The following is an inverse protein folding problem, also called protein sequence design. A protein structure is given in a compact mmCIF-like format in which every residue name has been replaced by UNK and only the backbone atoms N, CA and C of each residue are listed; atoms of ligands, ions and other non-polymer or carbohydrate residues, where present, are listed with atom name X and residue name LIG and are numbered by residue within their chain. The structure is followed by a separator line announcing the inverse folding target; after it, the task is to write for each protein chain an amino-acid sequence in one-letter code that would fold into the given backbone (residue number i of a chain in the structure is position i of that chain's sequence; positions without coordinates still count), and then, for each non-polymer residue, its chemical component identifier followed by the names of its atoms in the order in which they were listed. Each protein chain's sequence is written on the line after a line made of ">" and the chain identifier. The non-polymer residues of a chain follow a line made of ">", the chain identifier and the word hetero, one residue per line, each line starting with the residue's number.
data_IF_916775215725
#
_entry.id   IF_916775215725
#
_cell.length_a   1.000
_cell.length_b   1.000
_cell.length_c   1.000
_cell.angle_alpha   90.00
_cell.angle_beta   90.00
_cell.angle_gamma   90.00
#
_symmetry.space_group_name_H-M   'P 1'
#
loop_
_entity.id
_entity.type
_entity.pdbx_description
1 polymer ?
#
# COMPACT_ATOMS: atom_id res chain seq x y z
N UNK A 1 14.46 -33.15 -1.52
CA UNK A 1 14.37 -31.78 -2.74
C UNK A 1 12.99 -32.18 -3.07
N UNK A 2 12.26 -31.00 -3.38
CA UNK A 2 11.10 -30.07 -3.84
C UNK A 2 11.35 -29.25 -4.33
N UNK A 3 11.94 -28.96 -5.31
CA UNK A 3 12.37 -27.80 -5.98
C UNK A 3 10.37 -26.83 -6.00
N UNK A 4 10.06 -26.70 -5.02
CA UNK A 4 8.57 -25.61 -5.41
C UNK A 4 9.31 -24.39 -5.06
N UNK A 5 9.63 -24.08 -6.48
CA UNK A 5 10.20 -22.81 -7.05
C UNK A 5 8.75 -22.26 -7.57
N UNK A 6 7.99 -21.16 -6.27
CA UNK A 6 6.66 -20.71 -6.13
C UNK A 6 6.82 -19.75 -7.78
N UNK A 7 5.67 -19.61 -7.97
CA UNK A 7 5.56 -18.16 -9.26
C UNK A 7 6.15 -16.99 -9.28
N UNK A 8 6.97 -16.79 -7.97
CA UNK A 8 7.61 -15.92 -7.61
C UNK A 8 8.90 -15.41 -7.04
N UNK A 9 9.33 -16.67 -7.55
CA UNK A 9 10.95 -16.89 -6.63
C UNK A 9 11.26 -16.74 -5.39
N UNK A 10 10.21 -16.51 -4.55
CA UNK A 10 9.76 -16.54 -3.03
C UNK A 10 8.73 -16.95 -2.76
N UNK A 11 8.63 -18.00 -1.71
CA UNK A 11 7.49 -19.12 -1.33
C UNK A 11 6.93 -17.90 -0.17
N UNK A 12 5.17 -18.06 -0.96
CA UNK A 12 4.50 -17.46 0.14
C UNK A 12 4.85 -16.97 1.83
N UNK A 13 4.75 -18.51 2.27
CA UNK A 13 5.01 -18.53 3.50
C UNK A 13 6.48 -17.65 4.33
N UNK A 14 7.41 -17.88 2.75
CA UNK A 14 8.40 -16.93 3.53
C UNK A 14 7.84 -15.14 3.27
N UNK A 15 7.44 -14.88 2.46
CA UNK A 15 7.08 -13.63 2.19
C UNK A 15 6.38 -13.00 3.38
N UNK A 16 5.71 -14.10 4.17
CA UNK A 16 4.88 -13.03 5.23
C UNK A 16 5.63 -13.39 6.60
N UNK A 17 6.73 -14.20 6.79
CA UNK A 17 7.65 -14.86 7.56
C UNK A 17 8.23 -13.21 7.32
N UNK A 18 8.80 -13.07 6.02
CA UNK A 18 9.92 -11.56 6.24
C UNK A 18 9.56 -10.44 6.44
N UNK A 19 8.24 -10.38 6.44
CA UNK A 19 7.16 -9.31 6.81
C UNK A 19 7.25 -9.00 8.41
N UNK A 20 6.73 -10.03 8.67
CA UNK A 20 6.75 -10.28 10.48
C UNK A 20 7.93 -9.88 11.05
N UNK A 21 8.79 -10.86 10.36
CA UNK A 21 10.19 -10.22 11.17
C UNK A 21 10.51 -9.11 10.95
N UNK A 22 10.58 -8.69 9.75
CA UNK A 22 10.87 -7.10 9.38
C UNK A 22 10.18 -5.85 9.98
N UNK A 23 9.24 -6.34 10.06
CA UNK A 23 8.22 -5.16 11.21
C UNK A 23 8.84 -4.90 12.72
N UNK A 24 8.38 -6.46 13.00
CA UNK A 24 9.42 -6.02 14.71
C UNK A 24 10.73 -6.03 15.00
N UNK A 25 11.34 -6.22 14.35
CA UNK A 25 12.94 -5.47 13.64
C UNK A 25 12.71 -3.60 13.87
N UNK A 26 11.81 -3.56 13.65
CA UNK A 26 12.06 -1.59 13.13
C UNK A 26 10.56 -1.32 13.38
N UNK A 27 9.38 -1.56 14.50
CA UNK A 27 8.02 -1.57 14.72
C UNK A 27 7.61 -0.07 14.89
N UNK A 28 8.35 0.77 15.32
CA UNK A 28 8.26 2.39 15.58
C UNK A 28 8.15 3.02 14.60
N UNK A 29 8.66 3.19 13.52
CA UNK A 29 8.61 3.90 12.16
C UNK A 29 7.63 3.45 11.58
N UNK A 30 7.79 2.30 10.80
CA UNK A 30 6.72 1.60 10.26
C UNK A 30 5.56 1.83 11.12
N UNK A 31 4.96 1.72 12.15
CA UNK A 31 3.72 2.45 12.88
C UNK A 31 3.51 3.48 12.76
N UNK A 32 4.48 4.10 12.90
CA UNK A 32 4.20 5.86 12.62
C UNK A 32 4.25 6.14 11.88
N UNK A 33 4.56 6.02 10.55
CA UNK A 33 4.00 6.02 8.96
C UNK A 33 2.69 5.68 8.67
N UNK A 34 2.71 4.20 9.43
CA UNK A 34 1.07 3.42 8.75
C UNK A 34 0.53 4.37 9.53
N UNK A 35 0.30 5.46 11.05
CA UNK A 35 -0.54 5.68 11.66
C UNK A 35 -0.75 7.69 11.09
N UNK A 36 0.34 8.01 10.45
CA UNK A 36 0.61 9.12 10.00
C UNK A 36 -0.26 9.09 8.40
N UNK A 37 -0.46 8.00 8.03
CA UNK A 37 -1.04 7.56 6.78
C UNK A 37 -2.35 7.30 6.75
N UNK A 38 -2.95 6.33 7.34
CA UNK A 38 -4.61 6.17 8.16
C UNK A 38 -5.11 7.21 8.92
N UNK A 39 -3.99 8.36 9.97
CA UNK A 39 -5.10 9.49 10.00
C UNK A 39 -5.26 9.95 9.29
N UNK A 40 -4.32 10.44 8.25
CA UNK A 40 -5.19 11.31 7.13
C UNK A 40 -6.30 10.59 6.09
N UNK A 41 -6.25 9.74 5.66
CA UNK A 41 -7.12 8.84 5.26
C UNK A 41 -8.58 9.09 6.08
N UNK A 42 -8.41 9.12 7.31
CA UNK A 42 -9.52 8.79 8.40
C UNK A 42 -10.10 10.65 8.47
N UNK A 43 -8.89 11.61 8.43
CA UNK A 43 -9.42 12.53 8.51
C UNK A 43 -10.64 12.82 7.10
N UNK A 44 -10.28 12.62 6.23
CA UNK A 44 -11.21 13.27 4.84
C UNK A 44 -12.27 11.81 4.75
N UNK A 45 -12.12 10.97 5.33
CA UNK A 45 -12.94 10.15 5.37
C UNK A 45 -14.29 10.60 6.33
N UNK A 46 -14.25 10.64 7.16
CA UNK A 46 -15.05 11.33 8.25
C UNK A 46 -15.97 12.49 7.50
N UNK A 47 -15.19 13.19 7.38
CA UNK A 47 -16.23 14.38 6.15
C UNK A 47 -16.77 13.56 4.63
N UNK A 48 -16.15 13.07 3.55
CA UNK A 48 -16.51 12.54 2.77
C UNK A 48 -17.96 11.26 3.23
N UNK A 49 -17.96 10.98 4.46
CA UNK A 49 -18.99 10.30 4.79
C UNK A 49 -20.51 11.23 5.46
N UNK A 50 -20.33 12.01 6.20
CA UNK A 50 -21.38 13.03 6.56
C UNK A 50 -21.48 13.39 5.30
N UNK A 51 -20.84 14.18 4.51
CA UNK A 51 -21.52 14.69 2.94
C UNK A 51 -22.13 13.36 2.27
N UNK A 52 -21.73 12.52 2.45
CA UNK A 52 -22.59 11.47 1.22
C UNK A 52 -24.11 11.13 2.04
N UNK A 53 -24.10 10.89 4.01
CA UNK A 53 -25.31 11.11 4.13
C UNK A 53 -26.20 12.06 4.38
N UNK A 54 -25.54 13.53 3.94
CA UNK A 54 -26.35 14.73 3.48
C UNK A 54 -26.75 15.03 1.88
N UNK A 55 -26.63 13.81 1.26
CA UNK A 55 -27.16 14.02 0.10
C UNK A 55 -25.76 14.24 -1.10
N UNK A 56 -25.04 15.14 -0.72
CA UNK A 56 -23.94 16.17 -1.16
C UNK A 56 -22.84 14.85 -1.98
N UNK A 57 -23.15 13.98 -2.83
CA UNK A 57 -22.38 12.86 -3.52
C UNK A 57 -21.03 13.64 -3.95
N UNK A 58 -20.90 14.49 -4.73
CA UNK A 58 -19.89 15.41 -5.42
C UNK A 58 -18.96 16.08 -4.57
N UNK A 59 -19.39 16.32 -2.80
CA UNK A 59 -18.47 16.64 -2.50
C UNK A 59 -17.98 15.55 -1.84
N UNK A 60 -18.52 14.31 -1.22
CA UNK A 60 -18.43 12.78 -0.60
C UNK A 60 -16.98 12.86 -1.31
N UNK A 61 -17.11 12.33 -2.92
CA UNK A 61 -16.41 12.24 -3.95
C UNK A 61 -15.14 13.00 -3.73
N UNK A 62 -15.03 14.25 -4.03
CA UNK A 62 -14.16 15.28 -3.45
C UNK A 62 -13.27 15.08 -2.48
N UNK A 63 -14.07 14.80 -1.00
CA UNK A 63 -13.13 14.48 0.17
C UNK A 63 -12.15 12.85 -0.16
N UNK A 64 -13.14 11.97 -0.37
CA UNK A 64 -12.54 10.39 -0.65
C UNK A 64 -11.09 10.85 -1.49
N UNK A 65 -11.42 11.62 -2.98
CA UNK A 65 -9.94 11.81 -3.83
C UNK A 65 -9.08 12.59 -3.40
N UNK A 66 -8.74 13.57 -2.47
CA UNK A 66 -8.25 14.24 -1.44
C UNK A 66 -7.78 13.69 -0.58
N UNK A 67 -8.37 12.71 0.67
CA UNK A 67 -8.18 11.53 1.18
C UNK A 67 -7.03 10.70 0.70
N UNK A 68 -7.43 10.22 -0.54
CA UNK A 68 -6.92 8.70 -0.88
C UNK A 68 -5.38 9.67 -1.40
N UNK A 69 -5.30 10.56 -2.44
CA UNK A 69 -4.38 11.33 -2.55
C UNK A 69 -2.75 11.34 -1.63
N UNK A 70 -3.45 12.74 -0.47
CA UNK A 70 -2.94 12.85 0.49
C UNK A 70 -2.41 11.89 0.83
N UNK A 71 -3.05 10.76 1.30
CA UNK A 71 -2.48 9.47 2.75
C UNK A 71 -1.41 9.27 1.40
N UNK A 72 -1.53 8.90 0.63
CA UNK A 72 -0.36 8.11 -0.75
C UNK A 72 0.60 8.94 -0.74
N UNK A 73 0.88 10.37 -0.44
CA UNK A 73 1.83 11.11 -0.83
C UNK A 73 2.46 10.75 0.90
N UNK A 74 1.57 10.81 2.17
CA UNK A 74 1.91 10.66 3.68
C UNK A 74 2.04 9.37 4.01
N UNK A 75 2.00 8.49 2.69
CA UNK A 75 2.84 6.80 2.98
C UNK A 75 3.89 6.45 2.03
N UNK A 76 4.94 7.89 1.50
CA UNK A 76 6.06 8.21 0.91
C UNK A 76 6.91 7.38 1.97
N UNK A 77 6.99 8.22 2.99
CA UNK A 77 8.41 7.40 4.33
C UNK A 77 7.66 5.93 4.61
N UNK A 78 6.70 5.64 4.17
CA UNK A 78 6.24 3.94 4.27
C UNK A 78 7.24 3.04 3.52
N UNK A 79 6.64 3.27 3.00
CA UNK A 79 7.51 2.90 1.21
C UNK A 79 8.99 2.56 1.36
N UNK A 80 9.77 3.69 1.76
CA UNK A 80 11.22 3.89 2.36
C UNK A 80 11.44 2.91 3.34
N UNK A 81 10.76 3.12 4.44
CA UNK A 81 10.97 1.90 5.64
C UNK A 81 10.70 0.51 5.42
N UNK A 82 10.12 0.16 4.78
CA UNK A 82 9.06 -1.01 3.95
C UNK A 82 10.88 -1.69 2.81
N UNK A 83 11.28 -0.49 2.04
CA UNK A 83 12.26 -1.28 1.67
C UNK A 83 13.49 -1.21 2.24
N UNK A 84 13.82 -0.57 3.09
CA UNK A 84 15.12 -0.35 3.83
C UNK A 84 15.12 -1.69 5.00
N UNK A 85 14.24 -2.29 5.27
CA UNK A 85 13.94 -3.15 6.04
C UNK A 85 13.98 -4.69 5.01
N UNK A 86 13.48 -4.21 3.75
CA UNK A 86 13.77 -5.61 2.75
C UNK A 86 15.13 -6.08 2.31
N UNK A 87 16.01 -4.46 2.11
CA UNK A 87 16.89 -4.16 1.61
C UNK A 87 18.28 -4.66 3.08
N UNK A 88 17.50 -5.18 4.03
CA UNK A 88 18.59 -5.38 5.16
C UNK A 88 19.14 -3.97 5.71
N UNK A 89 18.94 -2.80 5.71
CA UNK A 89 19.46 -1.65 6.05
C UNK A 89 19.10 -0.98 7.42
N UNK A 90 19.62 -0.35 7.82
CA UNK A 90 18.93 0.38 8.82
C UNK A 90 18.13 1.44 8.52
N UNK A 91 16.96 1.95 9.08
CA UNK A 91 15.88 2.86 8.62
C UNK A 91 16.64 3.97 8.97
N UNK A 92 16.63 5.23 7.96
CA UNK A 92 17.08 6.67 7.76
C UNK A 92 15.56 7.59 7.67
N UNK A 93 15.15 7.77 8.89
CA UNK A 93 13.97 8.44 9.18
C UNK A 93 13.39 9.79 7.81
N UNK A 94 15.15 10.74 7.69
CA UNK A 94 15.30 11.47 7.14
C UNK A 94 15.43 11.43 5.72
N UNK A 95 15.56 9.88 4.92
CA UNK A 95 15.77 9.55 3.81
C UNK A 95 14.82 10.32 2.63
N UNK A 96 13.47 10.23 3.05
CA UNK A 96 12.57 10.61 2.19
C UNK A 96 12.35 12.29 1.89
N UNK A 97 13.07 12.88 2.99
CA UNK A 97 12.76 14.46 2.79
C UNK A 97 14.09 14.94 2.44
N UNK A 98 15.49 13.82 2.01
CA UNK A 98 16.23 13.94 1.03
C UNK A 98 16.15 14.35 -0.36
N UNK A 99 14.98 13.84 -0.92
CA UNK A 99 14.48 14.07 -2.14
C UNK A 99 13.48 14.35 -2.17
N UNK A 100 12.66 15.89 -1.73
CA UNK A 100 11.29 16.30 -1.79
C UNK A 100 10.51 16.00 -3.48
N UNK A 101 11.19 16.14 -4.83
CA UNK A 101 10.16 15.66 -5.66
C UNK A 101 9.90 14.76 -5.39
N UNK A 102 10.35 13.67 -4.89
CA UNK A 102 10.00 12.54 -5.13
C UNK A 102 8.14 12.21 -4.33
N UNK A 103 8.14 13.47 -3.36
CA UNK A 103 6.81 13.67 -2.69
C UNK A 103 5.56 14.08 -3.97
N UNK A 104 6.25 14.62 -5.26
CA UNK A 104 5.62 15.38 -6.70
C UNK A 104 5.25 14.22 -6.76
N UNK A 105 6.33 12.99 -7.35
CA UNK A 105 6.22 12.16 -8.38
C UNK A 105 5.35 11.22 -7.74
N UNK A 106 5.15 10.64 -6.16
CA UNK A 106 4.23 10.09 -5.77
C UNK A 106 2.44 10.87 -6.01
N UNK A 107 2.31 12.14 -5.95
CA UNK A 107 1.53 12.91 -5.99
C UNK A 107 0.36 12.82 -7.38
N UNK A 108 1.40 12.63 -8.38
CA UNK A 108 1.17 12.23 -10.24
C UNK A 108 0.65 10.79 -9.81
N UNK A 109 1.33 10.17 -9.20
CA UNK A 109 1.45 8.71 -9.71
C UNK A 109 -0.05 8.01 -8.75
N UNK A 110 -0.43 8.21 -7.21
CA UNK A 110 -1.28 8.52 -6.66
C UNK A 110 -2.75 9.03 -7.49
N UNK A 111 -2.92 10.63 -7.95
CA UNK A 111 -4.03 10.72 -8.57
C UNK A 111 -4.58 9.89 -9.78
N UNK A 112 -2.99 9.48 -11.00
CA UNK A 112 -4.03 8.87 -11.76
C UNK A 112 -4.10 6.95 -11.37
N UNK A 113 -3.56 6.48 -10.45
CA UNK A 113 -3.92 5.52 -9.46
C UNK A 113 -5.35 5.38 -8.84
N UNK A 114 -5.51 6.19 -8.39
CA UNK A 114 -6.85 6.59 -7.76
C UNK A 114 -8.09 7.20 -8.62
N UNK A 115 -7.77 7.94 -10.04
CA UNK A 115 -8.53 8.56 -10.44
C UNK A 115 -9.12 7.13 -11.72
N UNK A 116 -8.45 6.43 -12.07
CA UNK A 116 -8.16 4.95 -12.86
C UNK A 116 -9.25 4.23 -11.46
N UNK A 117 -8.99 3.76 -10.15
CA UNK A 117 -9.35 2.82 -9.28
C UNK A 117 -10.81 3.41 -8.78
N UNK A 118 -11.08 4.64 -8.80
CA UNK A 118 -12.55 5.10 -8.64
C UNK A 118 -13.56 5.13 -9.88
N UNK A 119 -12.93 5.26 -11.02
CA UNK A 119 -13.66 5.00 -12.38
C UNK A 119 -14.01 3.71 -13.11
N UNK A 120 -13.19 2.83 -12.40
CA UNK A 120 -13.30 1.58 -12.99
C UNK A 120 -14.33 0.80 -11.86
N UNK A 121 -14.52 1.58 -10.14
CA UNK A 121 -15.11 1.30 -8.88
C UNK A 121 -16.91 1.42 -9.44
N UNK A 122 -16.96 2.94 -10.19
CA UNK A 122 -18.30 3.51 -10.12
C UNK A 122 -19.11 3.09 -11.76
N UNK A 123 -18.10 2.89 -12.52
CA UNK A 123 -18.61 2.99 -14.02
C UNK A 123 -18.85 1.30 -14.67
N UNK A 124 -17.68 0.90 -14.50
CA UNK A 124 -17.17 -0.33 -14.65
C UNK A 124 -17.40 -2.08 -13.68
N UNK A 125 -18.61 -1.71 -13.01
CA UNK A 125 -18.82 -2.69 -12.01
C UNK A 125 -17.50 -3.29 -11.02
N UNK A 126 -16.72 -2.66 -10.31
CA UNK A 126 -15.47 -3.26 -9.68
C UNK A 126 -14.57 -3.44 -10.62
N UNK A 127 -14.49 -4.27 -11.44
CA UNK A 127 -13.56 -5.22 -11.95
C UNK A 127 -12.57 -4.54 -12.68
N UNK A 128 -12.27 -2.79 -13.46
CA UNK A 128 -11.03 -2.35 -13.31
C UNK A 128 -10.69 -1.39 -12.20
N UNK A 129 -11.35 -1.75 -11.38
CA UNK A 129 -10.76 -1.10 -9.87
C UNK A 129 -9.48 -2.05 -9.37
N UNK A 130 -10.18 -3.69 -9.46
CA UNK A 130 -9.04 -4.69 -9.58
C UNK A 130 -8.11 -4.72 -10.40
N UNK A 131 -7.92 -4.38 -11.49
CA UNK A 131 -6.79 -3.97 -12.55
C UNK A 131 -6.03 -3.27 -12.04
N UNK A 132 -6.58 -2.01 -11.81
CA UNK A 132 -5.36 -1.30 -11.12
C UNK A 132 -5.29 -1.48 -10.06
N UNK A 133 -5.45 -2.06 -8.97
CA UNK A 133 -4.77 -2.30 -7.80
C UNK A 133 -3.82 -3.37 -7.95
N UNK A 134 -4.04 -4.81 -8.99
CA UNK A 134 -3.04 -5.69 -9.70
C UNK A 134 -2.06 -5.01 -10.27
N UNK A 135 -2.05 -4.38 -11.28
CA UNK A 135 -1.03 -3.73 -12.16
C UNK A 135 -0.12 -2.43 -11.46
N UNK A 136 -0.83 -1.60 -10.68
CA UNK A 136 -0.04 -0.12 -10.54
C UNK A 136 0.76 -0.97 -8.75
N UNK A 137 0.25 -2.17 -8.15
CA UNK A 137 0.49 -2.45 -6.75
C UNK A 137 1.62 -1.88 -6.15
N UNK A 138 3.09 -1.64 -7.03
CA UNK A 138 4.37 -1.15 -6.78
C UNK A 138 4.44 0.18 -6.79
N UNK A 139 3.85 0.87 -7.62
CA UNK A 139 3.86 2.44 -7.90
C UNK A 139 4.94 3.27 -6.63
N UNK A 140 4.10 2.23 -5.34
CA UNK A 140 5.01 3.84 -4.31
C UNK A 140 6.17 3.49 -3.83
N UNK A 141 7.01 1.92 -3.84
CA UNK A 141 8.29 1.16 -4.18
C UNK A 141 8.92 1.94 -5.42
N UNK A 142 8.42 1.46 -6.69
CA UNK A 142 9.04 2.21 -7.38
C UNK A 142 9.65 3.99 -7.65
N UNK A 143 8.56 4.54 -7.02
CA UNK A 143 8.97 6.43 -6.28
C UNK A 143 10.00 6.55 -5.46
N UNK A 144 9.72 5.41 -4.47
CA UNK A 144 10.77 5.34 -3.15
C UNK A 144 12.07 4.76 -3.84
N UNK A 145 12.24 3.95 -4.49
CA UNK A 145 13.48 3.78 -4.84
C UNK A 145 14.11 4.07 -6.53
N UNK A 146 13.64 4.51 -7.17
CA UNK A 146 13.77 4.65 -8.09
C UNK A 146 13.91 6.25 -8.77
N UNK A 147 14.40 7.25 -9.85
CA UNK A 147 14.37 8.20 -9.91
C UNK A 147 12.98 8.76 -10.89
N UNK A 148 12.31 7.64 -10.55
CA UNK A 148 11.39 8.24 -11.63
C UNK A 148 10.40 9.59 -11.61
N UNK A 149 9.41 9.69 -12.40
CA UNK A 149 8.58 10.58 -12.47
C UNK A 149 7.23 9.99 -12.62
N UNK A 150 6.14 10.69 -11.71
CA UNK A 150 5.32 9.47 -11.12
C UNK A 150 4.45 9.20 -12.23
N UNK A 151 3.85 9.21 -13.82
CA UNK A 151 3.69 8.64 -14.82
C UNK A 151 4.84 7.42 -15.02
N UNK A 152 6.05 7.54 -14.72
CA UNK A 152 7.16 6.68 -15.45
C UNK A 152 6.94 5.34 -14.43
N UNK A 153 6.55 5.89 -12.89
CA UNK A 153 6.78 4.70 -11.62
C UNK A 153 5.23 3.80 -12.10
N UNK A 154 4.51 4.63 -12.43
CA UNK A 154 3.27 3.58 -12.98
C UNK A 154 3.70 2.84 -13.96
N UNK A 155 4.03 3.21 -15.17
CA UNK A 155 4.49 2.29 -16.00
C UNK A 155 5.47 1.26 -16.03
N UNK A 156 6.34 1.19 -14.85
CA UNK A 156 7.80 0.61 -14.40
C UNK A 156 7.14 -0.20 -13.59
N UNK A 157 6.02 0.30 -12.62
CA UNK A 157 5.24 -0.64 -11.72
C UNK A 157 3.98 -1.65 -12.41
N UNK A 158 4.02 -1.61 -13.56
CA UNK A 158 3.19 -2.69 -14.69
C UNK A 158 4.35 -3.39 -15.12
N UNK A 159 5.34 -2.87 -15.61
CA UNK A 159 6.45 -3.91 -16.13
C UNK A 159 7.11 -4.58 -15.16
N UNK A 160 7.61 -4.44 -13.56
CA UNK A 160 7.86 -5.07 -12.79
C UNK A 160 6.62 -6.37 -12.79
N UNK A 161 5.40 -6.55 -12.54
CA UNK A 161 4.90 -7.58 -12.29
C UNK A 161 4.17 -8.41 -13.27
N UNK A 162 4.88 -7.97 -14.64
CA UNK A 162 4.68 -8.89 -16.12
C UNK A 162 4.75 -10.03 -16.06
N UNK A 163 3.79 -10.90 -16.76
CA UNK A 163 3.74 -12.55 -16.54
C UNK A 163 3.52 -13.13 -15.27
N UNK A 164 3.54 -12.41 -14.33
CA UNK A 164 3.04 -12.94 -12.68
C UNK A 164 1.97 -12.66 -12.14
N UNK A 165 0.89 -11.98 -13.39
CA UNK A 165 -0.58 -10.90 -12.83
C UNK A 165 -1.15 -12.22 -11.66
N UNK A 166 -1.56 -13.03 -11.76
CA UNK A 166 -2.45 -14.10 -11.75
C UNK A 166 -2.12 -14.38 -9.81
N UNK A 167 -0.68 -14.80 -9.78
CA UNK A 167 -0.14 -14.49 -8.55
C UNK A 167 0.42 -13.62 -7.92
N UNK A 168 0.34 -12.16 -8.29
CA UNK A 168 0.22 -10.91 -7.63
C UNK A 168 -0.97 -10.56 -7.22
N UNK A 169 -2.30 -11.00 -8.26
CA UNK A 169 -3.92 -11.10 -7.22
C UNK A 169 -3.93 -11.78 -6.48
N UNK A 170 -3.14 -12.80 -6.44
CA UNK A 170 -3.72 -13.87 -5.20
C UNK A 170 -2.66 -13.54 -4.09
N UNK A 171 -1.42 -12.87 -4.54
CA UNK A 171 -0.90 -12.00 -3.08
C UNK A 171 -1.59 -10.86 -2.56
N UNK A 172 -2.31 -10.28 -3.15
CA UNK A 172 -2.80 -8.99 -2.86
C UNK A 172 -4.56 -9.69 -2.16
N UNK A 173 -4.66 -10.53 -2.67
CA UNK A 173 -6.46 -11.39 -2.14
C UNK A 173 -6.25 -11.61 -1.06
N UNK A 174 -4.68 -12.18 -0.41
CA UNK A 174 -3.70 -12.34 0.83
C UNK A 174 -3.65 -11.97 1.70
N UNK A 175 -3.18 -10.68 1.21
CA UNK A 175 -2.84 -9.36 2.08
C UNK A 175 -4.03 -8.67 2.79
N UNK A 176 -5.12 -8.64 1.36
CA UNK A 176 -6.38 -8.05 2.08
C UNK A 176 -6.81 -8.98 3.06
N UNK A 177 -7.20 -10.35 3.06
CA UNK A 177 -7.61 -10.83 4.10
C UNK A 177 -6.72 -10.84 5.14
N UNK A 178 -5.49 -10.80 4.91
CA UNK A 178 -4.78 -10.90 6.46
C UNK A 178 -4.96 -9.03 7.15
N UNK A 179 -5.20 -8.16 6.40
CA UNK A 179 -5.37 -7.03 7.18
C UNK A 179 -6.99 -6.60 7.63
N UNK A 180 -7.72 -7.89 6.70
CA UNK A 180 -9.36 -7.65 7.26
C UNK A 180 -9.45 -8.35 8.85
N UNK A 181 -7.96 -9.55 9.01
CA UNK A 181 -8.00 -9.56 10.42
C UNK A 181 -7.77 -8.85 11.67
N UNK A 182 -6.79 -7.87 10.91
CA UNK A 182 -6.73 -6.80 11.80
C UNK A 182 -8.10 -5.45 11.76
N UNK A 183 -8.77 -5.75 10.89
CA UNK A 183 -9.99 -5.15 11.01
C UNK A 183 -11.10 -5.59 11.82
N UNK A 184 -11.18 -6.89 12.58
CA UNK A 184 -12.17 -7.91 13.04
C UNK A 184 -13.38 -7.53 13.77
N UNK A 185 -12.38 -6.49 14.46
CA UNK A 185 -13.04 -5.58 15.48
C UNK A 185 -13.84 -4.47 15.48
N UNK A 186 -13.83 -3.80 13.96
CA UNK A 186 -14.46 -3.22 13.10
C UNK A 186 -16.21 -3.38 12.88
N UNK A 187 -16.29 -4.95 13.00
CA UNK A 187 -17.23 -5.93 12.72
C UNK A 187 -18.17 -5.94 14.16
N UNK A 188 -17.66 -5.74 15.07
CA UNK A 188 -17.97 -6.10 16.25
C UNK A 188 -17.68 -4.64 17.36
N UNK A 189 -18.04 -3.43 16.45
CA UNK A 189 -17.45 -2.27 17.08
C UNK A 189 -18.44 -1.57 18.34
N UNK A 190 -18.19 -2.48 19.54
CA UNK A 190 -19.66 -2.01 20.47
C UNK A 190 -18.93 -0.53 21.22
N UNK A 191 -17.60 -0.07 21.35
CA UNK A 191 -17.03 0.57 22.53
C UNK A 191 -15.36 1.45 22.02
N UNK A 192 -15.22 2.11 22.39
CA UNK A 192 -14.06 2.91 22.29
C UNK A 192 -13.15 1.39 22.43
N UNK A 193 -12.70 1.18 23.16
CA UNK A 193 -11.76 -0.17 23.21
C UNK A 193 -11.27 -0.64 21.77
N UNK A 194 -12.76 -1.20 21.63
CA UNK A 194 -12.79 -2.33 20.01
C UNK A 194 -12.35 -1.62 19.12
N UNK A 195 -12.44 -0.33 18.81
CA UNK A 195 -12.22 0.55 18.16
C UNK A 195 -10.38 1.06 18.29
N UNK A 196 -9.92 0.80 19.56
CA UNK A 196 -8.14 1.55 19.53
C UNK A 196 -7.95 0.14 18.84
N UNK A 197 -8.34 -1.27 19.15
CA UNK A 197 -7.43 -2.47 19.37
C UNK A 197 -8.01 -2.57 17.55
N UNK A 198 -8.92 -2.58 17.18
CA UNK A 198 -8.87 -2.04 15.69
C UNK A 198 -8.18 -1.33 15.01
N UNK A 199 -7.59 -0.02 15.27
CA UNK A 199 -6.58 0.53 14.71
C UNK A 199 -5.20 0.04 14.92
N UNK A 200 -5.13 -0.33 16.04
CA UNK A 200 -3.63 -0.75 16.31
C UNK A 200 -3.43 -1.98 15.61
N UNK A 201 -4.51 -2.72 15.40
CA UNK A 201 -4.25 -4.31 14.39
C UNK A 201 -4.07 -3.88 13.18
N UNK A 202 -4.87 -2.42 12.65
CA UNK A 202 -4.33 -2.87 11.44
C UNK A 202 -3.66 -1.51 10.98
N UNK A 203 -2.69 -1.14 11.54
CA UNK A 203 -1.17 -0.46 12.10
C UNK A 203 -0.14 -1.87 11.82
N UNK A 204 -0.48 -2.55 12.28
CA UNK A 204 0.92 -3.71 12.14
C UNK A 204 0.73 -4.84 10.76
N UNK A 205 -1.26 -5.29 10.77
CA UNK A 205 -1.19 -6.00 9.85
C UNK A 205 -0.85 -5.48 8.37
N UNK A 206 -0.86 -3.70 8.51
CA UNK A 206 -1.02 -3.01 7.48
C UNK A 206 0.84 -2.99 6.86
N UNK A 207 1.47 -2.79 8.39
CA UNK A 207 3.01 -2.73 8.29
C UNK A 207 3.60 -3.48 7.76
N UNK A 208 3.03 -4.92 8.30
CA UNK A 208 3.79 -5.99 8.25
C UNK A 208 3.27 -6.65 6.29
N UNK A 209 2.30 -5.88 5.64
CA UNK A 209 2.19 -6.42 4.52
C UNK A 209 2.99 -5.20 3.66
N UNK A 210 3.19 -4.10 4.13
CA UNK A 210 4.22 -3.09 3.39
C UNK A 210 5.22 -3.94 3.44
N UNK A 211 6.45 -3.80 4.30
CA UNK A 211 7.55 -4.65 4.30
C UNK A 211 7.49 -6.61 3.21
N UNK A 212 6.18 -7.01 3.57
CA UNK A 212 6.30 -8.43 2.80
C UNK A 212 6.15 -7.96 0.95
N UNK A 213 5.24 -6.75 0.87
CA UNK A 213 5.17 -6.31 -0.54
C UNK A 213 6.77 -5.60 -1.08
N UNK A 214 7.50 -5.07 -0.18
CA UNK A 214 8.67 -4.63 -0.81
C UNK A 214 9.46 -5.88 -1.00
N UNK A 215 9.83 -7.41 -0.27
CA UNK A 215 10.53 -8.29 -0.67
C UNK A 215 9.75 -8.82 -1.89
N UNK A 216 8.63 -9.05 -2.15
CA UNK A 216 8.05 -9.26 -3.00
C UNK A 216 8.67 -8.12 -4.31
N UNK A 217 8.67 -6.84 -4.24
CA UNK A 217 8.77 -5.99 -5.10
C UNK A 217 10.52 -6.48 -5.21
N UNK A 218 11.34 -6.63 -4.06
CA UNK A 218 13.20 -6.58 -4.65
C UNK A 218 12.83 -7.94 -5.66
N UNK A 219 12.32 -9.32 -5.27
CA UNK A 219 12.20 -10.36 -5.97
C UNK A 219 12.11 -9.98 -7.85
N UNK A 220 10.99 -9.15 -7.78
CA UNK A 220 10.47 -9.37 -9.24
C UNK A 220 11.26 -8.04 -9.66
N UNK A 221 12.11 -6.72 -9.23
CA UNK A 221 12.59 -6.46 -9.71
C UNK A 221 14.20 -6.89 -10.35
N UNK A 222 14.68 -7.92 -9.77
CA UNK A 222 15.71 -8.38 -9.91
C UNK A 222 15.41 -9.16 -11.07
N UNK A 223 14.23 -9.83 -11.10
CA UNK A 223 14.15 -10.79 -12.13
C UNK A 223 13.53 -10.34 -14.01
N UNK A 224 13.45 -8.80 -13.75
CA UNK A 224 13.59 -7.86 -14.71
C UNK A 224 14.48 -6.90 -15.21
N UNK A 225 15.52 -6.86 -14.38
CA UNK A 225 17.32 -6.31 -14.80
C UNK A 225 18.33 -7.20 -15.22
N UNK A 226 18.06 -8.85 -14.68
CA UNK A 226 18.63 -10.06 -15.62
C UNK A 226 18.24 -10.49 -16.84
#
# INVERSE_FOLDING_TARGET
>A
MSQDTSTFGISIPDIFRSGVRGYFANPLPLSLAAAFTLGTLLAFRVPAQTAFNDGELALSLAYDMIGLILASIVALPWYYYALDQADGRDIDLRRPLKKPGRFGAQAVASFWFWAGFLLGLRYLFGIPSLLALVFYAFYGFVVADSDARGLVALGTSVRIGAGKRIGLAAIAALFLLFNLLGALAVGFAVNALTIGLTLVGLIITTSITMVSGAHVYRVLEKEVEG
#
